data_IF_520314592109
#
_entry.id   IF_520314592109
#
_cell.length_a   1.000
_cell.length_b   1.000
_cell.length_c   1.000
_cell.angle_alpha   90.00
_cell.angle_beta   90.00
_cell.angle_gamma   90.00
#
_symmetry.space_group_name_H-M   'P 1'
#
loop_
_entity.id
_entity.type
_entity.pdbx_description
1 polymer ?
#
# COMPACT_ATOMS: atom_id res chain seq x y z
N UNK A 1 -17.45 -27.83 32.85
CA UNK A 1 -17.89 -26.78 32.93
C UNK A 1 -16.61 -26.01 31.91
N UNK A 2 -17.16 -25.67 30.88
CA UNK A 2 -16.26 -25.30 29.76
C UNK A 2 -15.29 -23.87 30.17
N UNK A 3 -13.91 -24.40 29.71
CA UNK A 3 -13.02 -23.32 30.49
C UNK A 3 -13.30 -22.17 29.27
N UNK A 4 -13.30 -21.20 29.94
CA UNK A 4 -13.34 -19.37 28.82
C UNK A 4 -11.83 -19.12 28.67
N UNK A 5 -11.68 -19.83 27.37
CA UNK A 5 -10.09 -19.37 27.00
C UNK A 5 -10.32 -18.08 26.34
N UNK A 6 -9.36 -17.15 26.93
CA UNK A 6 -9.02 -15.81 26.96
C UNK A 6 -8.78 -15.67 25.16
N UNK A 7 -8.73 -14.45 24.41
CA UNK A 7 -8.98 -14.29 22.87
C UNK A 7 -7.64 -13.80 23.36
N UNK A 8 -6.89 -14.30 22.43
CA UNK A 8 -5.19 -13.44 22.28
C UNK A 8 -5.57 -11.94 22.04
N UNK A 9 -4.90 -11.38 22.09
CA UNK A 9 -5.05 -9.48 22.20
C UNK A 9 -4.37 -9.40 20.89
N UNK A 10 -3.74 -10.38 20.20
CA UNK A 10 -2.72 -9.48 18.96
C UNK A 10 -3.84 -10.27 17.17
N UNK A 11 -4.58 -10.96 17.69
CA UNK A 11 -5.58 -11.54 16.31
C UNK A 11 -6.29 -10.52 15.68
N UNK A 12 -6.16 -9.83 15.54
CA UNK A 12 -6.48 -8.76 14.99
C UNK A 12 -6.07 -7.05 14.29
N UNK A 13 -4.50 -7.20 14.24
CA UNK A 13 -3.84 -6.24 14.19
C UNK A 13 -3.20 -6.38 12.75
N UNK A 14 -3.77 -5.99 11.61
CA UNK A 14 -3.66 -6.25 10.27
C UNK A 14 -1.89 -5.92 10.03
N UNK A 15 -1.31 -6.99 9.87
CA UNK A 15 0.07 -6.46 9.77
C UNK A 15 0.64 -5.90 7.97
N UNK A 16 0.14 -4.56 7.87
CA UNK A 16 0.63 -4.03 6.50
C UNK A 16 1.58 -4.36 5.84
N UNK A 17 1.64 -5.42 4.93
CA UNK A 17 2.99 -5.92 4.12
C UNK A 17 2.48 -5.82 2.52
N UNK A 18 3.44 -4.83 1.59
CA UNK A 18 3.18 -4.28 0.54
C UNK A 18 4.40 -5.45 -0.26
N UNK A 19 5.40 -6.10 0.22
CA UNK A 19 6.19 -6.46 -0.38
C UNK A 19 6.23 -7.30 -1.75
N UNK A 20 4.76 -7.84 -2.04
CA UNK A 20 4.14 -8.52 -3.43
C UNK A 20 3.34 -7.58 -4.63
N UNK A 21 3.11 -5.93 -3.68
CA UNK A 21 2.09 -5.08 -4.62
C UNK A 21 2.93 -5.14 -5.65
N UNK A 22 2.25 -5.03 -6.88
CA UNK A 22 2.18 -4.68 -8.27
C UNK A 22 2.82 -3.05 -8.39
N UNK A 23 2.90 -2.17 -7.90
CA UNK A 23 2.82 -0.72 -7.81
C UNK A 23 4.53 -0.66 -6.76
N UNK A 24 4.80 -1.50 -5.92
CA UNK A 24 6.13 -1.38 -5.27
C UNK A 24 7.27 -1.59 -6.13
N UNK A 25 7.31 -2.22 -6.99
CA UNK A 25 8.89 -2.06 -8.05
C UNK A 25 9.03 -0.38 -8.47
N UNK A 26 7.78 0.52 -8.45
CA UNK A 26 7.66 1.61 -9.25
C UNK A 26 7.98 2.94 -8.05
N UNK A 27 7.97 2.24 -6.53
CA UNK A 27 8.30 3.22 -5.77
C UNK A 27 10.36 3.56 -5.39
N UNK A 28 10.27 4.53 -4.98
CA UNK A 28 12.09 5.23 -5.18
C UNK A 28 12.26 5.57 -3.67
N UNK A 29 11.37 5.66 -3.01
CA UNK A 29 11.26 6.38 -1.90
C UNK A 29 10.35 6.43 -0.96
N UNK A 30 10.49 6.25 0.42
CA UNK A 30 9.28 6.14 1.52
C UNK A 30 9.38 7.78 2.76
N UNK A 31 8.92 8.88 2.48
CA UNK A 31 8.78 9.44 3.64
C UNK A 31 8.50 9.03 5.45
N UNK A 32 9.49 9.79 5.68
CA UNK A 32 10.59 8.96 7.14
C UNK A 32 9.24 9.53 8.48
N UNK A 33 8.62 10.26 8.34
CA UNK A 33 7.59 10.71 9.53
C UNK A 33 6.07 9.82 9.06
N UNK A 34 5.72 9.83 7.80
CA UNK A 34 4.41 9.40 6.96
C UNK A 34 4.41 8.36 6.49
N UNK A 35 5.54 7.52 6.10
CA UNK A 35 5.73 6.00 5.82
C UNK A 35 5.13 6.09 4.24
N UNK A 36 4.79 7.33 3.74
CA UNK A 36 4.06 7.79 2.34
C UNK A 36 4.94 7.01 1.77
N UNK A 37 4.84 6.52 0.83
CA UNK A 37 5.72 5.93 -0.56
C UNK A 37 5.74 6.98 -1.51
N UNK A 38 6.94 6.87 -2.41
CA UNK A 38 7.11 8.19 -3.55
C UNK A 38 7.62 7.58 -4.64
N UNK A 39 6.72 7.58 -5.33
CA UNK A 39 7.06 7.19 -6.91
C UNK A 39 7.66 7.72 -7.38
N UNK A 40 8.48 7.07 -8.62
CA UNK A 40 9.71 7.36 -9.74
C UNK A 40 8.82 8.55 -10.95
N UNK A 41 9.75 9.52 -11.09
CA UNK A 41 9.03 10.38 -12.11
C UNK A 41 8.12 9.70 -13.59
N UNK A 42 9.19 8.37 -14.14
CA UNK A 42 8.23 7.81 -14.80
C UNK A 42 6.86 7.25 -14.54
N UNK A 43 7.09 6.63 -14.11
CA UNK A 43 5.55 6.27 -12.99
C UNK A 43 5.03 7.49 -13.02
N UNK A 44 4.91 8.76 -12.67
CA UNK A 44 4.19 9.53 -12.30
C UNK A 44 3.75 9.89 -13.69
N UNK A 45 4.39 10.27 -14.54
CA UNK A 45 4.36 10.71 -16.19
C UNK A 45 3.15 9.99 -16.61
N UNK A 46 3.59 8.42 -16.79
CA UNK A 46 2.78 7.13 -17.38
C UNK A 46 1.42 6.92 -16.69
N UNK A 47 1.21 7.33 -15.48
CA UNK A 47 -0.06 7.06 -14.27
C UNK A 47 -0.95 8.47 -15.03
N UNK A 48 -0.32 9.43 -15.17
CA UNK A 48 -0.54 10.93 -15.36
C UNK A 48 -1.18 10.42 -17.15
N UNK A 49 -0.69 10.12 -18.19
CA UNK A 49 -0.93 9.87 -19.73
C UNK A 49 -1.83 8.75 -19.72
N UNK A 50 -2.22 7.62 -18.80
CA UNK A 50 -2.97 7.21 -18.70
C UNK A 50 -4.25 7.19 -18.41
N UNK A 51 -4.62 7.97 -17.57
CA UNK A 51 -5.87 8.81 -16.74
C UNK A 51 -6.18 10.05 -18.04
N UNK A 52 -5.21 10.59 -18.07
CA UNK A 52 -5.38 11.39 -19.33
C UNK A 52 -6.47 11.00 -20.97
N UNK A 53 -5.89 9.59 -21.04
CA UNK A 53 -6.21 8.91 -22.18
C UNK A 53 -7.72 8.20 -22.29
N UNK A 54 -7.69 7.48 -20.69
CA UNK A 54 -9.20 6.61 -20.62
C UNK A 54 -10.00 7.71 -19.81
N UNK A 55 -9.99 8.68 -19.35
CA UNK A 55 -10.59 9.82 -18.93
C UNK A 55 -11.13 10.07 -20.03
N UNK A 56 -12.11 9.43 -20.84
CA UNK A 56 -12.96 10.12 -21.64
C UNK A 56 -14.38 10.71 -21.36
N UNK A 57 -14.58 11.49 -21.24
CA UNK A 57 -15.87 12.18 -20.89
C UNK A 57 -17.07 11.32 -20.52
#
# INVERSE_FOLDING_TARGET
MAENKSKDKFLANPIEKHDTAAWRGHIESVKPQSNVPIPSEESVNSAKEWVDTNSLS
#
